data_IF_736770768550
#
_entry.id   IF_736770768550
#
_cell.length_a   1.000
_cell.length_b   1.000
_cell.length_c   1.000
_cell.angle_alpha   90.00
_cell.angle_beta   90.00
_cell.angle_gamma   90.00
#
_symmetry.space_group_name_H-M   'P 1'
#
loop_
_entity.id
_entity.type
_entity.pdbx_description
1 polymer ?
#
# COMPACT_ATOMS: atom_id res chain seq x y z
N UNK A 1 -12.71 8.69 22.49
CA UNK A 1 -12.00 10.19 22.39
C UNK A 1 -10.62 9.09 21.39
N UNK A 2 -9.89 9.33 20.03
CA UNK A 2 -9.24 8.49 19.29
C UNK A 2 -7.82 9.26 19.91
N UNK A 3 -6.93 7.98 20.95
CA UNK A 3 -6.11 8.34 20.93
C UNK A 3 -4.97 8.54 20.14
N UNK A 4 -4.43 9.40 19.09
CA UNK A 4 -3.48 9.58 18.26
C UNK A 4 -2.18 9.22 19.03
N UNK A 5 -1.74 7.82 18.95
CA UNK A 5 -0.44 7.66 19.80
C UNK A 5 0.42 6.66 18.55
N UNK A 6 1.55 7.65 18.69
CA UNK A 6 2.67 7.02 18.41
C UNK A 6 2.76 5.82 18.14
N UNK A 7 3.16 4.65 17.24
CA UNK A 7 3.42 3.25 17.59
C UNK A 7 4.55 2.88 18.30
N UNK A 8 4.89 2.51 19.44
CA UNK A 8 6.20 1.86 19.65
C UNK A 8 7.07 1.53 18.77
N UNK A 9 6.64 0.45 18.04
CA UNK A 9 7.05 -0.23 16.98
C UNK A 9 7.77 0.82 15.99
N UNK A 10 9.08 0.84 15.92
CA UNK A 10 9.73 1.50 14.93
C UNK A 10 9.81 1.37 13.71
N UNK A 11 8.41 1.77 12.43
CA UNK A 11 7.57 1.32 11.81
C UNK A 11 9.13 1.97 10.28
N UNK A 12 8.97 3.56 10.69
CA UNK A 12 9.66 4.11 9.98
C UNK A 12 11.06 3.81 9.74
N UNK A 13 11.47 3.68 10.78
CA UNK A 13 13.22 3.09 10.94
C UNK A 13 13.55 2.00 9.77
N UNK A 14 12.33 1.06 9.93
CA UNK A 14 12.55 -0.55 9.72
C UNK A 14 12.54 -0.21 7.67
N UNK A 15 11.27 0.68 7.69
CA UNK A 15 10.98 1.54 6.28
C UNK A 15 12.45 2.03 6.01
N UNK A 16 13.32 2.59 6.27
CA UNK A 16 14.62 3.41 6.14
C UNK A 16 15.36 2.45 5.53
N UNK A 17 15.35 1.54 6.30
CA UNK A 17 16.49 0.42 6.30
C UNK A 17 15.80 -0.53 4.90
N UNK A 18 14.98 -1.12 4.95
CA UNK A 18 14.32 -1.35 3.95
C UNK A 18 14.87 -0.83 2.71
N UNK A 19 14.48 0.10 2.24
CA UNK A 19 14.23 1.49 1.33
C UNK A 19 16.04 1.61 1.17
N UNK A 20 16.66 1.66 2.08
CA UNK A 20 18.48 1.69 1.84
C UNK A 20 18.95 0.37 0.91
N UNK A 21 18.38 -0.70 1.39
CA UNK A 21 18.73 -2.21 0.82
C UNK A 21 18.46 -2.30 -0.35
N UNK A 22 17.28 -2.33 -0.73
CA UNK A 22 16.65 -2.22 -1.99
C UNK A 22 17.14 -1.53 -3.41
N UNK A 23 17.79 0.03 -2.74
CA UNK A 23 18.02 0.95 -4.32
C UNK A 23 19.61 1.17 -4.13
N UNK A 24 20.20 1.70 -4.77
CA UNK A 24 21.47 1.82 -5.39
C UNK A 24 21.64 3.77 -5.22
N UNK A 25 22.38 3.56 -3.76
CA UNK A 25 22.51 5.19 -3.27
C UNK A 25 23.00 5.71 -3.86
N UNK A 26 24.08 5.51 -4.39
CA UNK A 26 25.22 6.50 -5.44
C UNK A 26 23.91 6.95 -6.50
N UNK A 27 23.60 6.26 -7.21
CA UNK A 27 22.65 6.74 -8.47
C UNK A 27 21.59 7.72 -7.89
N UNK A 28 20.79 7.03 -6.67
CA UNK A 28 19.31 7.65 -6.48
C UNK A 28 20.08 9.05 -5.69
N UNK A 29 20.70 8.97 -5.57
CA UNK A 29 21.32 10.35 -4.61
C UNK A 29 21.67 11.31 -5.78
N UNK A 30 22.34 10.62 -6.86
CA UNK A 30 22.96 11.72 -8.21
C UNK A 30 21.25 12.19 -8.60
N UNK A 31 20.61 11.47 -8.77
CA UNK A 31 18.96 11.53 -9.19
C UNK A 31 18.80 12.75 -8.59
N UNK A 32 18.84 12.82 -7.30
CA UNK A 32 17.75 13.20 -6.03
C UNK A 32 18.70 14.84 -6.11
N UNK A 33 19.79 14.82 -6.88
CA UNK A 33 20.49 16.26 -6.91
C UNK A 33 21.29 16.17 -4.90
N UNK A 34 21.33 15.51 -4.64
CA UNK A 34 21.64 14.87 -3.14
C UNK A 34 23.24 14.22 -2.96
N UNK A 35 23.77 15.19 -1.72
CA UNK A 35 24.94 14.16 -1.46
C UNK A 35 24.36 12.61 -1.31
N UNK A 36 25.58 11.41 -1.87
CA UNK A 36 25.25 9.92 -0.79
C UNK A 36 25.40 9.86 0.21
N UNK A 37 26.42 10.38 1.04
CA UNK A 37 26.78 10.28 1.98
C UNK A 37 25.31 11.00 2.92
N UNK A 38 24.91 12.37 2.72
CA UNK A 38 23.44 12.55 2.99
C UNK A 38 22.42 11.87 2.68
N UNK A 39 22.12 11.20 1.70
CA UNK A 39 21.40 10.05 1.23
C UNK A 39 21.50 8.89 2.77
N UNK A 40 22.25 8.49 2.76
CA UNK A 40 22.85 7.36 3.41
C UNK A 40 22.04 8.01 5.29
N UNK A 41 23.03 9.24 5.64
CA UNK A 41 22.93 9.51 7.02
C UNK A 41 21.25 9.92 7.20
N UNK A 42 20.75 10.10 6.16
CA UNK A 42 18.48 10.88 6.12
C UNK A 42 18.26 8.87 6.50
N UNK A 43 18.91 8.11 5.67
CA UNK A 43 18.02 6.85 5.89
C UNK A 43 18.83 6.11 7.03
N UNK A 44 19.38 6.80 8.30
CA UNK A 44 19.91 5.39 8.99
C UNK A 44 19.46 6.51 9.87
N UNK A 45 18.45 5.23 11.03
CA UNK A 45 17.61 5.92 12.13
C UNK A 45 18.42 6.48 13.11
N UNK A 46 19.70 5.93 13.12
CA UNK A 46 20.68 5.70 14.35
C UNK A 46 22.01 7.97 14.20
N UNK A 47 21.20 8.60 12.82
CA UNK A 47 21.84 9.50 13.03
C UNK A 47 20.33 10.69 13.08
N UNK A 48 20.92 11.77 13.52
CA UNK A 48 19.74 12.60 13.64
C UNK A 48 19.36 13.08 12.48
N UNK A 49 19.85 13.00 11.29
CA UNK A 49 19.22 14.03 9.61
C UNK A 49 17.88 13.31 9.55
N UNK A 50 17.14 13.82 9.27
CA UNK A 50 15.77 13.53 9.31
C UNK A 50 15.55 13.81 7.65
N UNK A 51 14.60 13.39 7.01
CA UNK A 51 13.65 13.41 5.59
C UNK A 51 13.14 14.60 6.08
N UNK A 52 12.97 15.80 4.69
CA UNK A 52 12.35 16.83 4.78
C UNK A 52 11.01 16.04 3.86
N UNK A 53 9.53 16.62 4.31
CA UNK A 53 8.43 16.05 3.07
C UNK A 53 8.98 15.99 1.97
N UNK A 54 9.39 17.40 1.15
CA UNK A 54 10.23 17.52 -0.69
C UNK A 54 11.19 16.23 -0.76
N UNK A 55 12.02 16.33 -0.06
CA UNK A 55 12.96 14.75 -0.18
C UNK A 55 12.28 13.50 -0.57
N UNK A 56 11.15 13.36 0.60
CA UNK A 56 9.97 12.24 0.93
C UNK A 56 9.20 11.68 -0.48
N UNK A 57 8.67 12.84 -1.11
CA UNK A 57 8.22 12.96 -2.29
C UNK A 57 9.02 12.79 -3.32
N UNK A 58 10.25 13.53 -3.51
CA UNK A 58 10.93 13.44 -4.71
C UNK A 58 11.81 11.95 -4.50
N UNK A 59 12.32 10.93 -3.74
CA UNK A 59 12.59 9.99 -3.66
C UNK A 59 11.58 9.20 -3.93
N UNK A 60 10.14 9.12 -3.39
CA UNK A 60 9.68 8.11 -4.29
C UNK A 60 8.64 8.52 -5.71
N UNK A 61 8.95 9.40 -6.09
CA UNK A 61 8.69 9.75 -7.45
C UNK A 61 10.02 9.11 -8.49
N UNK A 62 11.28 9.43 -8.06
CA UNK A 62 12.45 9.04 -8.31
C UNK A 62 12.40 7.09 -8.31
N UNK A 63 11.94 6.84 -7.82
CA UNK A 63 11.97 5.24 -7.51
C UNK A 63 10.76 4.60 -7.75
N UNK A 64 9.58 5.21 -7.70
CA UNK A 64 8.21 4.68 -7.69
C UNK A 64 7.93 3.45 -6.16
N UNK A 65 8.94 3.22 -5.83
CA UNK A 65 8.85 2.90 -3.82
C UNK A 65 8.25 3.95 -3.12
N UNK A 66 7.03 3.17 -2.64
CA UNK A 66 6.49 4.12 -1.03
C UNK A 66 6.81 3.66 -0.33
N UNK A 67 7.83 2.73 0.30
CA UNK A 67 8.42 1.97 1.06
C UNK A 67 8.51 3.61 2.74
N UNK A 68 8.80 4.33 2.36
CA UNK A 68 8.88 5.57 3.52
C UNK A 68 7.88 5.87 3.63
N UNK A 69 6.75 5.96 2.70
CA UNK A 69 5.33 6.43 3.13
C UNK A 69 4.95 5.78 3.70
N UNK A 70 4.86 4.62 3.14
CA UNK A 70 4.10 3.71 3.79
C UNK A 70 4.69 2.97 5.40
N UNK A 71 5.92 3.68 5.91
CA UNK A 71 6.42 3.33 7.12
C UNK A 71 6.07 4.52 7.75
N UNK A 72 5.92 5.96 7.16
CA UNK A 72 5.38 6.95 8.07
C UNK A 72 4.07 6.80 8.52
N UNK A 73 3.04 6.22 7.29
CA UNK A 73 1.91 5.94 7.72
C UNK A 73 1.33 4.82 9.04
N UNK A 74 2.51 3.76 8.93
CA UNK A 74 1.90 2.52 9.66
C UNK A 74 2.67 2.83 11.58
N UNK A 75 3.15 4.08 10.55
CA UNK A 75 4.40 4.42 12.19
C UNK A 75 3.40 5.15 13.18
N UNK A 76 1.98 6.13 12.39
CA UNK A 76 0.67 6.86 13.00
C UNK A 76 -0.38 6.28 12.87
N UNK A 77 -0.29 4.48 12.58
CA UNK A 77 -1.35 3.67 12.92
C UNK A 77 -2.26 4.05 11.47
N UNK A 78 -1.86 4.42 10.40
CA UNK A 78 -2.48 4.82 9.12
C UNK A 78 -2.24 3.42 8.10
N UNK A 79 -3.16 3.31 7.40
CA UNK A 79 -3.37 2.00 6.56
C UNK A 79 -1.59 2.73 5.12
N UNK A 80 -1.55 1.60 4.12
CA UNK A 80 -0.46 1.70 3.63
C UNK A 80 -0.92 2.80 2.44
N UNK A 81 -0.40 3.83 1.86
CA UNK A 81 -0.67 4.74 0.77
C UNK A 81 -1.01 3.72 -0.49
N UNK A 82 -2.14 4.53 -1.32
CA UNK A 82 -2.65 3.48 -2.74
C UNK A 82 -2.17 4.47 -3.77
N UNK A 83 -0.66 4.77 -4.40
CA UNK A 83 -0.84 5.73 -5.51
C UNK A 83 -1.39 4.96 -6.50
N UNK A 84 -2.33 6.56 -7.17
CA UNK A 84 -3.37 6.37 -8.05
C UNK A 84 -2.72 6.65 -9.45
N UNK A 85 -1.36 6.75 -9.55
CA UNK A 85 -0.14 6.84 -10.72
C UNK A 85 -0.35 5.54 -11.28
N UNK A 86 -0.11 4.58 -10.06
CA UNK A 86 -0.54 3.13 -10.68
C UNK A 86 -1.65 2.89 -11.10
N UNK A 87 -2.67 3.13 -11.56
CA UNK A 87 -4.09 2.93 -11.98
C UNK A 87 -4.46 2.81 -13.39
N UNK A 88 -4.60 1.45 -14.01
CA UNK A 88 -4.82 1.21 -15.39
C UNK A 88 -6.15 1.02 -15.50
N UNK A 89 -7.15 1.70 -15.90
CA UNK A 89 -8.41 1.47 -16.48
C UNK A 89 -8.39 -0.31 -16.84
N UNK A 90 -7.71 -0.63 -17.87
CA UNK A 90 -7.42 -2.12 -18.46
C UNK A 90 -7.07 -3.15 -17.65
N UNK A 91 -6.50 -2.93 -16.45
CA UNK A 91 -6.31 -3.98 -15.51
C UNK A 91 -6.91 -3.99 -14.11
N UNK A 92 -8.07 -3.76 -14.39
CA UNK A 92 -9.03 -4.34 -12.38
C UNK A 92 -8.82 -5.90 -12.53
N UNK A 93 -8.86 -6.79 -13.48
CA UNK A 93 -8.50 -8.61 -13.52
C UNK A 93 -7.51 -8.50 -12.45
N UNK A 94 -6.17 -7.56 -13.02
CA UNK A 94 -5.04 -7.91 -12.44
C UNK A 94 -4.95 -7.98 -11.15
N UNK A 95 -5.58 -6.37 -10.65
CA UNK A 95 -5.67 -6.20 -9.19
C UNK A 95 -6.51 -6.81 -8.75
N UNK A 96 -7.19 -7.37 -9.14
CA UNK A 96 -8.72 -8.10 -8.33
C UNK A 96 -8.14 -9.82 -7.96
N UNK A 97 -6.69 -10.06 -8.66
CA UNK A 97 -6.59 -11.42 -9.13
C UNK A 97 -4.74 -11.13 -8.01
N UNK A 98 -4.65 -9.82 -7.70
CA UNK A 98 -3.05 -9.71 -6.53
C UNK A 98 -3.81 -9.76 -5.58
N UNK A 99 -5.03 -9.19 -5.73
CA UNK A 99 -6.13 -8.66 -3.88
C UNK A 99 -5.90 -10.44 -4.22
N UNK A 100 -6.23 -10.99 -4.45
CA UNK A 100 -7.22 -12.24 -4.00
C UNK A 100 -6.00 -13.31 -3.55
N UNK A 101 -4.87 -13.11 -4.37
CA UNK A 101 -3.48 -13.49 -4.05
C UNK A 101 -2.86 -13.45 -2.78
N UNK A 102 -2.82 -11.82 -2.30
CA UNK A 102 -2.67 -11.28 -0.74
C UNK A 102 -3.59 -11.98 0.23
N UNK A 103 -4.69 -12.39 -0.21
CA UNK A 103 -5.58 -12.56 0.98
C UNK A 103 -5.43 -14.10 1.06
N UNK A 104 -4.83 -14.79 -0.20
CA UNK A 104 -4.84 -16.35 -0.16
C UNK A 104 -3.81 -16.42 1.14
N UNK A 105 -2.22 -15.85 0.95
CA UNK A 105 -1.30 -15.72 1.67
C UNK A 105 -1.46 -15.36 2.88
N UNK A 106 -2.30 -14.29 3.29
CA UNK A 106 -2.80 -14.26 4.99
C UNK A 106 -3.93 -15.05 4.91
N UNK A 107 -4.48 -15.84 4.78
CA UNK A 107 -5.45 -16.83 4.83
C UNK A 107 -4.74 -17.86 5.52
N UNK A 108 -3.74 -18.37 4.19
CA UNK A 108 -2.59 -19.60 4.60
C UNK A 108 -1.48 -19.03 6.01
N UNK A 109 -1.29 -18.46 5.86
CA UNK A 109 -0.87 -17.68 7.10
C UNK A 109 -1.64 -17.81 8.42
N UNK A 110 -2.79 -17.43 8.47
CA UNK A 110 -3.57 -17.60 9.66
C UNK A 110 -4.13 -18.86 10.26
N UNK A 111 -4.47 -19.44 9.27
CA UNK A 111 -4.69 -21.07 9.12
C UNK A 111 -4.29 -22.35 9.59
N UNK A 112 -2.48 -21.41 9.95
CA UNK A 112 -1.50 -22.32 9.85
C UNK A 112 -1.49 -22.67 11.96
N UNK A 113 -1.33 -23.54 12.50
CA UNK A 113 -0.91 -23.64 13.76
C UNK A 113 0.37 -24.02 13.99
N UNK A 114 1.45 -23.50 13.11
CA UNK A 114 3.02 -22.87 13.42
C UNK A 114 2.97 -22.06 13.95
N UNK A 115 4.11 -22.24 15.34
CA UNK A 115 4.64 -20.70 15.68
C UNK A 115 4.28 -19.57 15.08
N UNK A 116 4.13 -18.39 15.13
CA UNK A 116 3.69 -16.79 14.51
C UNK A 116 5.51 -16.51 15.03
N UNK A 117 6.59 -16.64 13.77
CA UNK A 117 8.03 -16.19 14.03
C UNK A 117 7.01 -14.67 13.52
N UNK A 118 8.61 -13.41 13.85
CA UNK A 118 8.29 -12.59 13.88
C UNK A 118 8.73 -11.83 11.97
N UNK A 119 9.62 -12.89 11.50
CA UNK A 119 9.64 -12.96 9.87
C UNK A 119 8.26 -13.54 9.24
N UNK A 120 7.53 -13.99 10.09
CA UNK A 120 5.83 -14.44 9.42
C UNK A 120 4.89 -13.71 9.74
N UNK A 121 5.06 -12.76 10.88
CA UNK A 121 4.81 -11.49 11.08
C UNK A 121 4.35 -10.63 10.24
N UNK A 122 5.36 -10.32 9.69
CA UNK A 122 5.82 -9.47 8.68
C UNK A 122 5.62 -9.71 7.64
N UNK A 123 5.84 -10.48 6.86
CA UNK A 123 5.11 -11.21 5.80
C UNK A 123 3.53 -11.29 5.66
N UNK A 124 3.09 -11.57 6.66
CA UNK A 124 1.47 -11.32 6.47
C UNK A 124 0.90 -9.98 6.79
N UNK A 125 1.43 -8.71 7.41
CA UNK A 125 1.10 -7.94 6.91
C UNK A 125 1.72 -6.93 5.87
N UNK A 126 3.05 -7.47 5.42
CA UNK A 126 3.37 -7.12 4.14
C UNK A 126 2.34 -7.77 2.95
N UNK A 127 1.83 -8.83 3.43
CA UNK A 127 0.38 -9.23 2.44
C UNK A 127 -0.56 -8.62 2.57
N UNK A 128 -1.33 -8.37 3.80
CA UNK A 128 -2.34 -7.23 4.17
C UNK A 128 -2.26 -6.12 3.21
N UNK A 129 -1.00 -5.40 3.27
CA UNK A 129 -0.72 -3.70 2.86
C UNK A 129 -0.75 -4.52 1.46
N UNK A 130 -0.27 -5.01 1.03
CA UNK A 130 -0.47 -5.34 -0.46
C UNK A 130 -1.73 -5.33 -1.03
N UNK A 131 -2.76 -6.59 -0.23
CA UNK A 131 -4.15 -6.58 -0.72
C UNK A 131 -4.69 -5.48 -0.36
N UNK A 132 -4.36 -4.33 0.68
CA UNK A 132 -5.70 -3.48 0.47
C UNK A 132 -5.16 -2.41 -0.28
N UNK A 133 -3.61 -2.21 -0.81
CA UNK A 133 -2.98 -1.21 -2.32
C UNK A 133 -4.08 -1.81 -3.21
N UNK A 134 -4.01 -3.10 -3.33
CA UNK A 134 -4.47 -3.74 -4.62
C UNK A 134 -6.45 -3.69 -4.96
N UNK A 135 -6.99 -3.79 -3.46
CA UNK A 135 -8.62 -3.72 -3.77
C UNK A 135 -8.36 -2.17 -3.84
N UNK A 136 -7.98 -1.18 -3.76
CA UNK A 136 -8.45 0.39 -3.56
C UNK A 136 -8.05 1.01 -4.94
N UNK A 137 -7.03 -0.14 -5.61
CA UNK A 137 -6.43 0.15 -7.23
C UNK A 137 -8.00 0.12 -7.85
N UNK A 138 -8.17 -1.60 -7.37
CA UNK A 138 -9.95 -1.97 -7.83
C UNK A 138 -10.65 -1.53 -8.07
N UNK A 139 -11.31 -0.81 -6.75
CA UNK A 139 -12.12 0.30 -6.80
C UNK A 139 -11.96 1.19 -7.68
N UNK A 140 -10.80 2.03 -7.56
CA UNK A 140 -10.95 3.16 -8.72
C UNK A 140 -10.96 2.86 -9.94
N UNK A 141 -10.37 1.71 -10.38
CA UNK A 141 -10.65 1.11 -11.82
C UNK A 141 -12.10 1.06 -12.12
N UNK A 142 -12.72 0.11 -10.98
CA UNK A 142 -14.10 -0.16 -11.57
C UNK A 142 -14.58 1.15 -11.43
N UNK A 143 -14.51 2.26 -10.47
CA UNK A 143 -15.32 3.39 -10.41
C UNK A 143 -14.94 4.17 -11.69
N UNK A 144 -13.69 4.27 -12.30
CA UNK A 144 -13.26 4.97 -13.90
C UNK A 144 -14.19 3.74 -15.09
N UNK A 145 -14.44 2.93 -14.81
CA UNK A 145 -15.83 2.25 -16.18
C UNK A 145 -16.68 2.71 -15.75
N UNK A 146 -17.43 2.35 -14.50
CA UNK A 146 -18.81 2.76 -14.17
C UNK A 146 -19.50 4.09 -14.55
N UNK A 147 -18.47 5.16 -14.38
CA UNK A 147 -18.20 6.41 -15.00
C UNK A 147 -18.63 6.30 -16.31
N UNK A 148 -17.34 5.51 -17.15
CA UNK A 148 -17.49 5.89 -18.28
C UNK A 148 -18.34 5.23 -19.32
N UNK A 149 -18.96 4.56 -18.86
CA UNK A 149 -20.97 3.51 -18.68
C UNK A 149 -22.09 4.03 -18.29
N UNK A 150 -22.92 5.09 -18.20
CA UNK A 150 -23.80 4.92 -17.49
C UNK A 150 -24.77 3.82 -17.39
N UNK A 151 -25.03 3.04 -18.68
CA UNK A 151 -25.68 2.23 -19.02
C UNK A 151 -25.69 0.90 -18.08
N UNK A 152 -23.74 1.24 -17.75
CA UNK A 152 -23.61 -0.10 -16.55
C UNK A 152 -23.97 -0.04 -15.27
N UNK A 153 -24.31 1.28 -14.56
CA UNK A 153 -24.48 1.59 -13.74
C UNK A 153 -26.28 1.31 -13.47
N UNK A 154 -27.20 1.34 -14.24
CA UNK A 154 -28.77 0.88 -14.06
C UNK A 154 -28.93 -0.69 -14.25
N UNK A 155 -28.17 -1.14 -14.95
CA UNK A 155 -28.14 -2.90 -14.86
C UNK A 155 -27.20 -3.16 -13.37
N UNK A 156 -26.74 -2.95 -12.38
CA UNK A 156 -26.42 -3.39 -11.18
C UNK A 156 -27.49 -2.84 -10.29
N UNK A 157 -27.69 -1.49 -10.37
CA UNK A 157 -29.60 -1.21 -8.99
C UNK A 157 -30.90 -2.15 -9.93
N UNK A 158 -30.92 -2.77 -11.10
CA UNK A 158 -31.82 -3.54 -11.58
C UNK A 158 -31.46 -4.97 -11.02
N UNK A 159 -30.26 -5.53 -10.99
CA UNK A 159 -29.95 -6.79 -10.31
C UNK A 159 -30.18 -6.80 -9.02
N UNK A 160 -29.83 -6.02 -8.21
CA UNK A 160 -30.09 -5.87 -6.81
C UNK A 160 -31.36 -5.74 -6.35
N UNK A 161 -32.43 -5.39 -7.16
CA UNK A 161 -34.09 -5.07 -7.05
C UNK A 161 -34.92 -6.55 -7.70
N UNK A 162 -34.20 -7.87 -7.67
CA UNK A 162 -35.24 -8.86 -8.34
C UNK A 162 -35.37 -9.85 -7.19
N UNK A 163 -34.73 -9.39 -6.02
CA UNK A 163 -35.14 -10.50 -5.31
C UNK A 163 -36.29 -10.37 -4.00
N UNK A 164 -36.86 -9.03 -4.26
CA UNK A 164 -37.92 -8.49 -2.90
C UNK A 164 -39.81 -8.55 -3.82
N UNK A 165 -39.93 -9.10 -4.68
CA UNK A 165 -41.89 -9.81 -5.30
C UNK A 165 -41.27 -11.19 -5.60
N UNK A 166 -41.43 -11.76 -4.71
CA UNK A 166 -42.05 -13.05 -5.04
C UNK A 166 -42.81 -13.75 -3.53
N UNK A 167 -44.07 -12.78 -3.40
CA UNK A 167 -44.62 -13.09 -2.25
C UNK A 167 -46.17 -12.39 -2.47
N UNK A 168 -46.51 -12.40 -3.44
CA UNK A 168 -47.81 -12.40 -3.75
C UNK A 168 -48.61 -13.07 -4.86
N UNK A 169 -49.50 -14.74 -3.97
CA UNK A 169 -50.44 -14.87 -4.05
C UNK A 169 -50.58 -16.03 -2.53
#
# INVERSE_FOLDING_TARGET
>A
MFDFQISKHPHYDEACRAFAQRHNMAKLAERAGMNVQTLRNKLNPEQPHQFTPPELWLLTDLTEDSTLVDGFLAQIHCLPCVPVNELAKDKLQSYVMRAMSELGELASGAASDERLTSARKHNMIESVNAGIRMLSLSALALHARLQTNPAMSSVVDTMSGIGASFGLI
#
